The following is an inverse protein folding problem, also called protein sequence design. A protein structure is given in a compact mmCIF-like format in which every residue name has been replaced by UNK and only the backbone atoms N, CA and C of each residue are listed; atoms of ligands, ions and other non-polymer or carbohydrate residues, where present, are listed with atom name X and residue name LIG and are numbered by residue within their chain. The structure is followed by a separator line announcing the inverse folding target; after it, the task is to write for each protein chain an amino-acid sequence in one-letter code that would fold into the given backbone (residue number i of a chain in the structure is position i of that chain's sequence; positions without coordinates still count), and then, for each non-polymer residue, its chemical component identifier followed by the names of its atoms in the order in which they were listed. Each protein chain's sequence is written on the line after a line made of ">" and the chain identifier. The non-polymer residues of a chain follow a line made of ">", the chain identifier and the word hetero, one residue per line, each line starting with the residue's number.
data_IF_333437173134
#
_entry.id   IF_333437173134
#
_cell.length_a   1.000
_cell.length_b   1.000
_cell.length_c   1.000
_cell.angle_alpha   90.00
_cell.angle_beta   90.00
_cell.angle_gamma   90.00
#
_symmetry.space_group_name_H-M   'P 1'
#
loop_
_entity.id
_entity.type
_entity.pdbx_description
1 polymer ?
#
# COMPACT_ATOMS: atom_id res chain seq x y z
N UNK A 1 2.32 -4.55 9.48
CA UNK A 1 1.18 -3.44 9.62
C UNK A 1 0.67 -2.84 8.34
N UNK A 2 1.85 -2.77 7.46
CA UNK A 2 1.27 -1.61 6.45
C UNK A 2 0.13 -2.63 5.27
N UNK A 3 0.57 -3.61 5.56
CA UNK A 3 -0.64 -4.65 4.95
C UNK A 3 -1.56 -4.88 5.11
N UNK A 4 -1.93 -4.79 6.56
CA UNK A 4 -3.37 -4.89 7.25
C UNK A 4 -3.71 -3.86 7.20
N UNK A 5 -3.22 -2.55 7.56
CA UNK A 5 -3.90 -0.90 7.35
C UNK A 5 -4.20 -1.04 5.74
N UNK A 6 -3.57 -1.45 5.12
CA UNK A 6 -3.73 -1.44 3.19
C UNK A 6 -4.82 -1.58 2.92
N UNK A 7 -4.95 -3.30 3.41
CA UNK A 7 -6.62 -3.91 3.42
C UNK A 7 -7.47 -3.02 4.00
N UNK A 8 -7.47 -3.05 5.31
CA UNK A 8 -8.88 -1.87 6.07
C UNK A 8 -8.95 -0.55 5.43
N UNK A 9 -7.95 -0.12 4.92
CA UNK A 9 -8.33 1.13 4.31
C UNK A 9 -9.04 0.83 3.05
N UNK A 10 -8.49 -0.20 2.08
CA UNK A 10 -9.34 -0.69 0.93
C UNK A 10 -10.81 -0.79 1.30
N UNK A 11 -11.07 -1.53 2.39
CA UNK A 11 -12.54 -1.58 3.05
C UNK A 11 -13.19 -0.59 3.70
N UNK A 12 -12.17 0.65 3.83
CA UNK A 12 -13.04 1.84 4.28
C UNK A 12 -13.78 2.41 3.35
N UNK A 13 -13.03 2.25 2.03
CA UNK A 13 -12.95 3.26 0.86
C UNK A 13 -14.46 2.95 0.31
N UNK A 14 -15.15 1.62 0.23
CA UNK A 14 -16.61 1.22 0.43
C UNK A 14 -17.44 1.96 1.20
N UNK A 15 -16.89 1.87 2.53
CA UNK A 15 -17.94 2.53 3.36
C UNK A 15 -18.25 4.27 3.55
N UNK A 16 -17.44 4.53 2.37
CA UNK A 16 -17.30 6.29 2.20
C UNK A 16 -18.58 6.07 0.85
N UNK A 17 -19.12 5.21 0.36
CA UNK A 17 -20.36 5.10 -1.17
C UNK A 17 -21.55 6.03 -0.02
N UNK A 18 -21.93 6.79 -1.10
CA UNK A 18 -23.72 7.35 -0.76
C UNK A 18 -24.42 6.33 -1.13
N UNK A 19 -24.57 5.58 -2.02
CA UNK A 19 -25.60 4.46 -2.13
C UNK A 19 -24.74 2.85 -1.96
N UNK A 20 -25.32 2.04 -0.95
CA UNK A 20 -24.63 0.48 -1.16
C UNK A 20 -24.86 -0.04 -2.59
N UNK A 21 -26.20 0.26 -3.51
CA UNK A 21 -26.07 0.20 -4.78
C UNK A 21 -24.78 0.19 -5.93
N UNK A 22 -23.94 1.17 -5.60
CA UNK A 22 -22.92 1.94 -5.95
C UNK A 22 -21.45 0.87 -5.33
N UNK A 23 -21.74 -0.09 -4.74
CA UNK A 23 -20.56 -0.87 -4.58
C UNK A 23 -20.23 -1.60 -5.81
N UNK A 24 -19.47 -1.04 -7.11
CA UNK A 24 -18.67 -1.42 -7.83
C UNK A 24 -17.07 -1.37 -7.61
N UNK A 25 -16.85 -2.79 -8.33
CA UNK A 25 -15.38 -2.88 -7.87
C UNK A 25 -14.83 -2.53 -9.09
N UNK A 26 -14.05 -0.82 -8.51
CA UNK A 26 -13.36 -0.17 -9.14
C UNK A 26 -12.10 -0.41 -9.21
N UNK A 27 -11.15 -0.70 -10.37
CA UNK A 27 -9.99 -1.00 -10.47
C UNK A 27 -8.99 0.15 -9.96
N UNK A 28 -9.77 1.31 -10.19
CA UNK A 28 -8.96 2.53 -9.94
C UNK A 28 -8.85 2.62 -8.51
N UNK A 29 -9.80 2.10 -7.51
CA UNK A 29 -9.97 2.25 -5.76
C UNK A 29 -8.56 1.00 -5.85
N UNK A 30 -8.29 0.15 -6.31
CA UNK A 30 -7.91 -1.09 -5.79
C UNK A 30 -6.42 -0.73 -5.92
N UNK A 31 -5.92 0.05 -6.98
CA UNK A 31 -4.88 0.59 -7.47
C UNK A 31 -4.17 1.74 -7.02
N UNK A 32 -5.25 2.69 -6.65
CA UNK A 32 -5.03 3.34 -5.50
C UNK A 32 -4.70 2.87 -3.89
N UNK A 33 -5.61 1.67 -3.57
CA UNK A 33 -5.17 1.64 -2.14
C UNK A 33 -3.62 0.77 -2.49
N UNK A 34 -3.09 -0.19 -3.50
CA UNK A 34 -1.89 -0.87 -3.71
C UNK A 34 -0.94 0.57 -3.57
N UNK A 35 -1.16 1.88 -4.15
CA UNK A 35 -0.04 2.42 -4.76
C UNK A 35 0.45 3.43 -3.40
N UNK A 36 -0.85 3.51 -2.16
CA UNK A 36 -0.81 4.12 -1.00
C UNK A 36 0.07 3.25 -0.06
N UNK A 37 -0.48 2.11 0.26
CA UNK A 37 0.19 1.28 0.84
C UNK A 37 1.37 1.23 0.44
N UNK A 38 2.16 1.20 -0.64
CA UNK A 38 3.15 0.79 -1.23
C UNK A 38 4.32 2.34 -1.03
N UNK A 39 3.66 3.37 -1.21
CA UNK A 39 4.34 4.43 -0.81
C UNK A 39 4.80 4.57 0.66
N UNK A 40 3.75 4.37 1.62
CA UNK A 40 3.60 4.28 3.10
C UNK A 40 5.04 3.13 3.18
N UNK A 41 5.20 2.15 2.66
CA UNK A 41 6.27 1.42 3.19
C UNK A 41 7.19 1.95 2.85
N UNK A 42 7.76 2.46 1.65
CA UNK A 42 8.93 3.47 1.39
C UNK A 42 9.01 4.27 2.20
N UNK A 43 8.34 5.08 2.46
CA UNK A 43 8.56 6.29 3.59
C UNK A 43 8.91 5.69 4.61
N UNK A 44 8.20 4.67 5.33
CA UNK A 44 8.67 4.07 6.77
C UNK A 44 10.10 3.58 6.62
N UNK A 45 10.56 2.95 5.79
CA UNK A 45 11.25 2.30 5.05
C UNK A 45 13.05 3.94 5.66
N UNK A 46 12.62 4.84 4.51
CA UNK A 46 13.74 5.83 4.23
C UNK A 46 14.22 6.81 5.97
N UNK A 47 12.68 6.84 6.72
CA UNK A 47 13.01 7.07 8.18
C UNK A 47 13.46 6.05 8.78
N UNK A 48 13.25 4.78 8.78
CA UNK A 48 13.57 4.19 9.69
C UNK A 48 15.13 3.15 8.88
N UNK A 49 16.17 3.42 8.69
CA UNK A 49 16.45 2.94 8.17
C UNK A 49 17.94 2.13 9.24
N UNK A 50 17.49 2.81 10.07
CA UNK A 50 18.38 1.97 11.53
C UNK A 50 17.67 0.86 12.63
N UNK A 51 16.29 0.99 12.51
CA UNK A 51 15.42 -0.09 12.92
C UNK A 51 15.27 -1.31 12.97
N UNK A 52 16.13 -2.33 12.29
CA UNK A 52 16.15 -3.57 12.01
C UNK A 52 17.83 -3.63 12.04
N UNK A 53 18.67 -4.50 12.72
CA UNK A 53 20.27 -4.95 12.49
C UNK A 53 20.29 -5.77 11.63
N UNK A 54 19.75 -6.44 11.13
CA UNK A 54 19.47 -6.71 9.70
C UNK A 54 18.88 -5.91 8.54
N UNK A 55 19.45 -5.23 7.87
CA UNK A 55 20.31 -4.59 6.55
C UNK A 55 19.60 -5.91 5.74
N UNK A 56 19.40 -6.68 5.31
CA UNK A 56 18.78 -7.64 4.70
C UNK A 56 17.29 -7.73 4.74
N UNK A 57 16.46 -7.50 5.12
CA UNK A 57 15.20 -7.80 5.99
C UNK A 57 15.09 -5.92 5.40
N UNK A 58 15.71 -4.99 5.67
CA UNK A 58 15.40 -3.57 5.22
C UNK A 58 15.50 -3.40 3.90
N UNK A 59 16.77 -4.39 2.98
CA UNK A 59 16.70 -4.10 1.84
C UNK A 59 15.51 -5.04 0.86
N UNK A 60 15.32 -5.96 1.51
CA UNK A 60 13.92 -6.85 0.63
C UNK A 60 12.80 -6.20 0.83
N UNK A 61 12.47 -5.61 1.89
CA UNK A 61 11.44 -4.73 1.92
C UNK A 61 11.07 -3.49 1.02
N UNK A 62 12.31 -2.58 1.00
CA UNK A 62 12.74 -1.53 0.25
C UNK A 62 12.30 -2.26 -1.19
N UNK A 63 12.72 -3.04 -1.76
CA UNK A 63 12.89 -3.92 -3.27
C UNK A 63 11.19 -4.13 -3.61
N UNK A 64 10.83 -5.18 -2.56
CA UNK A 64 9.24 -5.36 -2.66
C UNK A 64 8.35 -4.10 -2.99
N UNK A 65 8.56 -2.94 -2.18
CA UNK A 65 7.54 -1.98 -2.02
C UNK A 65 8.26 -0.84 -3.30
N UNK A 66 9.25 -1.17 -3.87
CA UNK A 66 9.36 -0.32 -4.76
C UNK A 66 8.76 -1.07 -6.42
N UNK A 67 9.17 -2.48 -6.09
CA UNK A 67 7.89 -3.27 -7.18
C UNK A 67 6.81 -2.78 -7.52
N UNK A 68 6.11 -2.84 -6.11
CA UNK A 68 4.73 -3.12 -6.06
C UNK A 68 3.94 -1.44 -6.10
N UNK A 69 5.08 -0.19 -5.84
CA UNK A 69 4.68 1.39 -6.56
C UNK A 69 4.89 1.47 -7.60
N UNK A 70 6.06 0.84 -8.76
CA UNK A 70 6.40 0.72 -10.27
C UNK A 70 4.92 -0.24 -10.67
N UNK A 71 4.66 -1.17 -10.11
CA UNK A 71 3.94 -2.26 -10.85
C UNK A 71 2.32 -1.29 -10.46
N UNK A 72 1.88 -0.56 -9.52
CA UNK A 72 0.73 0.02 -9.61
C UNK A 72 0.57 1.04 -10.20
N UNK A 73 1.99 2.21 -10.88
CA UNK A 73 1.55 3.14 -11.11
C UNK A 73 1.59 2.86 -13.13
N UNK A 74 1.93 1.76 -13.06
CA UNK A 74 2.03 1.57 -14.51
C UNK A 74 0.67 0.59 -15.27
N UNK A 75 -0.74 0.59 -13.84
CA UNK A 75 -1.82 -0.16 -14.08
C UNK A 75 -2.67 0.91 -13.93
#
# INVERSE_FOLDING_TARGET
>A
MILTSTFIMYWLMYLNLYEASHVEISQTRLFMALNMGSLMAVVMLLFMWKMYDDKKKNTMILGISAVVFFLSLFL
#
